data_IF_373281958977
#
_entry.id   IF_373281958977
#
_cell.length_a   1.000
_cell.length_b   1.000
_cell.length_c   1.000
_cell.angle_alpha   90.00
_cell.angle_beta   90.00
_cell.angle_gamma   90.00
#
_symmetry.space_group_name_H-M   'P 1'
#
loop_
_entity.id
_entity.type
_entity.pdbx_description
1 polymer ?
#
# COMPACT_ATOMS: atom_id res chain seq x y z
N UNK A 1 0.94 17.01 -2.74
CA UNK A 1 0.24 15.62 -3.45
C UNK A 1 -0.59 15.69 -3.45
N UNK A 2 -1.22 15.15 -4.49
CA UNK A 2 -2.66 14.68 -4.51
C UNK A 2 -2.71 13.11 -4.31
N UNK A 3 -3.55 12.53 -3.96
CA UNK A 3 -3.75 11.08 -4.10
C UNK A 3 -3.42 10.28 -5.11
N UNK A 4 -3.83 11.02 -6.34
CA UNK A 4 -4.29 10.33 -7.57
C UNK A 4 -2.50 10.42 -8.25
N UNK A 5 -1.53 11.08 -8.10
CA UNK A 5 -0.27 11.77 -8.01
C UNK A 5 0.67 10.29 -7.50
N UNK A 6 0.77 9.82 -6.22
CA UNK A 6 1.08 8.93 -5.88
C UNK A 6 0.50 7.76 -6.28
N UNK A 7 -0.98 7.06 -6.61
CA UNK A 7 -1.11 6.47 -7.50
C UNK A 7 -0.61 5.89 -9.20
N UNK A 8 -0.41 7.14 -9.83
CA UNK A 8 -0.07 7.16 -11.02
C UNK A 8 1.34 6.77 -10.97
N UNK A 9 1.87 7.01 -9.71
CA UNK A 9 4.04 6.93 -9.47
C UNK A 9 3.79 5.65 -9.01
N UNK A 10 2.69 4.27 -8.85
CA UNK A 10 2.76 3.03 -8.64
C UNK A 10 3.01 2.09 -9.85
N UNK A 11 3.54 1.40 -9.77
CA UNK A 11 3.69 0.75 -11.08
C UNK A 11 2.27 -0.28 -11.51
N UNK A 12 1.75 -0.77 -10.58
CA UNK A 12 0.47 -1.27 -10.67
C UNK A 12 -0.55 -0.62 -11.44
N UNK A 13 -0.64 0.63 -11.17
CA UNK A 13 -1.08 2.02 -11.80
C UNK A 13 -1.04 2.62 -13.02
N UNK A 14 0.12 1.99 -13.47
CA UNK A 14 0.97 3.09 -14.61
C UNK A 14 0.09 3.25 -15.86
N UNK A 15 -0.56 2.51 -16.01
CA UNK A 15 -1.31 2.52 -17.58
C UNK A 15 -3.17 2.69 -17.21
N UNK A 16 -3.61 2.98 -15.63
CA UNK A 16 -4.89 3.64 -15.37
C UNK A 16 -5.13 4.77 -15.84
N UNK A 17 -6.39 5.20 -16.47
CA UNK A 17 -7.20 6.37 -16.35
C UNK A 17 -6.91 7.74 -15.49
N UNK A 18 -7.06 8.40 -15.58
CA UNK A 18 -6.76 9.51 -14.48
C UNK A 18 -8.43 9.34 -13.99
N UNK A 19 -9.51 9.32 -14.47
CA UNK A 19 -10.47 9.29 -14.27
C UNK A 19 -10.80 8.10 -12.96
N UNK A 20 -10.18 6.80 -13.51
CA UNK A 20 -10.16 5.70 -12.49
C UNK A 20 -9.02 6.20 -11.39
N UNK A 21 -8.61 6.13 -11.34
CA UNK A 21 -7.68 6.94 -10.47
C UNK A 21 -8.15 7.85 -9.32
N UNK A 22 -8.84 8.80 -9.69
CA UNK A 22 -9.85 9.29 -8.76
C UNK A 22 -10.70 8.76 -8.48
N UNK A 23 -11.76 8.43 -9.21
CA UNK A 23 -12.89 6.93 -8.00
C UNK A 23 -11.64 6.29 -7.17
N UNK A 24 -10.65 5.66 -7.51
CA UNK A 24 -10.16 4.75 -6.47
C UNK A 24 -9.56 5.63 -5.10
N UNK A 25 -8.77 6.83 -5.33
CA UNK A 25 -8.74 8.04 -4.44
C UNK A 25 -9.39 8.29 -3.42
N UNK A 26 -10.57 8.61 -4.30
CA UNK A 26 -11.53 8.94 -3.55
C UNK A 26 -12.51 7.61 -2.37
N UNK A 27 -12.02 6.32 -3.10
CA UNK A 27 -12.68 5.50 -2.04
C UNK A 27 -11.64 5.02 -1.21
N UNK A 28 -10.31 5.34 -1.38
CA UNK A 28 -9.45 4.95 -0.33
C UNK A 28 -9.60 5.51 1.09
N UNK A 29 -8.65 4.57 2.10
CA UNK A 29 -8.81 5.22 3.35
C UNK A 29 -7.26 5.56 3.72
N UNK A 30 -7.20 6.58 4.31
CA UNK A 30 -6.04 6.93 5.52
C UNK A 30 -5.84 6.52 6.42
N UNK A 31 -4.63 6.02 6.55
CA UNK A 31 -4.24 5.43 8.07
C UNK A 31 -2.73 5.87 8.41
N UNK A 32 -2.61 5.91 9.89
CA UNK A 32 -1.59 6.42 10.49
C UNK A 32 -0.97 5.38 11.21
N UNK A 33 0.05 4.90 10.86
CA UNK A 33 1.10 3.86 11.53
C UNK A 33 1.67 4.28 12.71
N UNK A 34 2.09 3.93 13.69
CA UNK A 34 3.24 4.37 14.80
C UNK A 34 4.28 3.21 14.74
N UNK A 35 5.40 3.29 15.31
CA UNK A 35 6.25 2.04 15.50
C UNK A 35 6.26 1.12 15.94
N UNK A 36 5.43 -0.42 15.91
CA UNK A 36 5.40 -1.14 16.10
C UNK A 36 4.13 -1.71 15.42
N UNK A 37 2.94 -1.17 15.14
CA UNK A 37 2.03 -1.37 14.27
C UNK A 37 2.30 -2.20 12.97
N UNK A 38 1.73 -3.35 13.35
CA UNK A 38 1.79 -4.16 12.10
C UNK A 38 0.28 -3.68 11.05
N UNK A 39 0.65 -3.99 10.00
CA UNK A 39 -0.41 -3.33 8.70
C UNK A 39 -0.87 -4.97 8.60
N UNK A 40 -0.34 -5.85 8.15
CA UNK A 40 -1.31 -7.34 7.99
C UNK A 40 0.34 -8.44 7.98
N UNK A 41 -0.06 -9.80 8.84
CA UNK A 41 0.85 -10.75 8.58
C UNK A 41 0.80 -12.05 6.82
N UNK A 42 1.91 -12.17 6.81
CA UNK A 42 2.15 -13.18 6.10
C UNK A 42 1.29 -14.34 6.29
N UNK A 43 0.86 -14.74 5.57
CA UNK A 43 -0.56 -15.67 5.32
C UNK A 43 -2.22 -15.34 5.56
N UNK A 44 -2.31 -13.95 5.87
CA UNK A 44 -3.82 -13.77 6.05
C UNK A 44 -4.35 -13.35 4.89
N UNK A 45 -5.78 -12.86 5.13
CA UNK A 45 -6.52 -13.30 3.84
C UNK A 45 -6.17 -11.77 2.63
N UNK A 46 -5.73 -11.69 1.51
CA UNK A 46 -5.61 -10.42 0.96
C UNK A 46 -7.25 -9.67 1.11
N UNK A 47 -7.13 -8.04 1.70
CA UNK A 47 -8.45 -7.70 1.43
C UNK A 47 -8.11 -6.42 1.07
N UNK A 48 -7.18 -5.61 1.05
CA UNK A 48 -6.35 -4.17 0.76
C UNK A 48 -5.42 -4.04 0.34
N UNK A 49 -4.65 -2.87 -0.96
CA UNK A 49 -3.95 -2.60 -1.58
C UNK A 49 -3.47 -1.50 -0.44
N UNK A 50 -1.98 -1.20 -0.19
CA UNK A 50 -1.67 -0.13 0.33
C UNK A 50 -0.54 0.54 -0.32
N UNK A 51 -0.56 1.60 -0.45
CA UNK A 51 0.64 2.66 -0.52
C UNK A 51 1.55 3.88 0.55
N UNK A 52 2.65 3.97 0.32
CA UNK A 52 3.13 4.60 1.80
C UNK A 52 2.84 6.25 1.23
N UNK A 53 2.38 6.68 1.87
CA UNK A 53 2.48 8.34 1.20
C UNK A 53 3.24 9.06 2.20
N UNK A 54 3.86 8.50 3.48
CA UNK A 54 5.26 8.77 3.84
C UNK A 54 5.56 7.99 4.87
N UNK A 55 6.71 8.00 5.09
CA UNK A 55 7.71 7.22 6.55
C UNK A 55 8.49 6.36 5.61
N UNK A 56 7.92 5.07 5.97
CA UNK A 56 8.58 4.26 5.61
C UNK A 56 7.91 2.93 6.74
N UNK A 57 7.73 1.19 5.82
CA UNK A 57 7.34 0.00 6.00
C UNK A 57 8.15 -0.89 5.90
N UNK A 58 8.60 -1.52 7.60
CA UNK A 58 9.48 -2.35 7.41
C UNK A 58 9.01 -4.19 6.84
N UNK A 59 9.89 -4.70 5.92
CA UNK A 59 8.77 -6.36 5.72
C UNK A 59 9.60 -7.26 6.14
N UNK A 60 8.98 -7.61 7.06
CA UNK A 60 9.57 -8.89 7.98
C UNK A 60 9.43 -10.00 7.05
N UNK A 61 10.45 -10.35 6.76
CA UNK A 61 10.62 -12.03 5.71
C UNK A 61 10.66 -13.37 6.89
N UNK A 62 9.96 -13.77 7.47
CA UNK A 62 10.50 -14.87 8.62
C UNK A 62 11.99 -15.56 7.87
N UNK A 63 12.64 -15.81 8.79
CA UNK A 63 14.34 -16.19 8.06
C UNK A 63 13.74 -17.49 8.79
N UNK A 64 13.29 -18.76 8.02
CA UNK A 64 13.07 -19.33 8.11
C UNK A 64 14.38 -20.30 7.62
N UNK A 65 15.20 -21.37 7.89
CA UNK A 65 16.25 -21.52 7.34
C UNK A 65 15.92 -22.73 6.48
N UNK A 66 16.03 -22.34 4.90
CA UNK A 66 15.92 -23.47 4.05
C UNK A 66 16.44 -24.99 4.77
N UNK A 67 15.66 -25.68 5.03
CA UNK A 67 15.95 -27.30 5.08
C UNK A 67 16.43 -27.77 3.76
#
# INVERSE_FOLDING_TARGET
>A
MTHENVLSNTAFFAETPTEALTVIAASAKTQTLQRGDVLFNEGDTPDALFVVLSGRIAIAIGNKPLD
#
